data_IF_292960860542
#
_entry.id   IF_292960860542
#
_cell.length_a   1.000
_cell.length_b   1.000
_cell.length_c   1.000
_cell.angle_alpha   90.00
_cell.angle_beta   90.00
_cell.angle_gamma   90.00
#
_symmetry.space_group_name_H-M   'P 1'
#
loop_
_entity.id
_entity.type
_entity.pdbx_description
1 polymer ?
#
# COMPACT_ATOMS: atom_id res chain seq x y z
N UNK A 1 8.19 -13.29 -18.48
CA UNK A 1 7.09 -13.64 -18.26
C UNK A 1 6.10 -14.81 -19.49
N UNK A 2 6.10 -13.98 -20.84
CA UNK A 2 5.31 -14.46 -21.66
C UNK A 2 5.37 -16.07 -21.85
N UNK A 3 6.33 -16.89 -22.89
CA UNK A 3 5.68 -17.77 -22.86
C UNK A 3 5.46 -18.99 -22.34
N UNK A 4 5.53 -19.31 -20.72
CA UNK A 4 5.32 -20.25 -19.66
C UNK A 4 3.51 -19.35 -19.24
N UNK A 5 2.65 -18.32 -19.43
CA UNK A 5 1.79 -18.51 -18.62
C UNK A 5 0.97 -17.48 -19.15
N UNK A 6 1.24 -17.06 -20.78
CA UNK A 6 0.06 -16.73 -21.44
C UNK A 6 -1.07 -17.37 -21.46
N UNK A 7 -1.22 -18.46 -21.69
CA UNK A 7 -2.55 -19.88 -21.78
C UNK A 7 -3.10 -19.81 -20.71
N UNK A 8 -2.65 -19.03 -19.66
CA UNK A 8 -3.01 -19.52 -18.56
C UNK A 8 -4.16 -18.23 -18.25
N UNK A 9 -5.47 -18.49 -17.38
CA UNK A 9 -6.41 -17.77 -16.78
C UNK A 9 -5.94 -17.08 -15.61
N UNK A 10 -6.44 -15.36 -16.04
CA UNK A 10 -4.90 -14.74 -14.78
C UNK A 10 -5.67 -15.02 -13.17
N UNK A 11 -6.88 -16.33 -12.72
CA UNK A 11 -6.71 -16.26 -11.39
C UNK A 11 -6.21 -17.66 -11.06
N UNK A 12 -5.64 -18.14 -12.16
CA UNK A 12 -4.66 -19.48 -12.03
C UNK A 12 -2.69 -18.57 -11.87
N UNK A 13 -3.08 -17.28 -11.98
CA UNK A 13 -1.24 -16.69 -12.16
C UNK A 13 -1.14 -15.84 -10.79
N UNK A 14 0.22 -16.52 -10.23
CA UNK A 14 0.35 -16.02 -9.04
C UNK A 14 1.16 -14.68 -9.89
N UNK A 15 0.59 -13.24 -8.93
CA UNK A 15 0.84 -11.87 -9.36
C UNK A 15 1.08 -11.09 -8.04
N UNK A 16 2.91 -11.25 -7.97
CA UNK A 16 3.53 -10.49 -6.97
C UNK A 16 3.04 -8.96 -6.50
N UNK A 17 2.50 -8.39 -5.40
CA UNK A 17 1.90 -7.65 -4.71
C UNK A 17 2.95 -6.64 -4.25
N UNK A 18 2.92 -5.32 -4.77
CA UNK A 18 3.48 -4.35 -3.29
C UNK A 18 2.57 -3.46 -2.63
N UNK A 19 2.60 -3.46 -1.27
CA UNK A 19 2.05 -2.84 -0.23
C UNK A 19 2.29 -1.61 0.14
N UNK A 20 1.26 -0.57 -0.25
CA UNK A 20 2.03 1.10 -0.50
C UNK A 20 2.97 1.35 -1.05
N UNK A 21 2.67 0.76 -2.46
CA UNK A 21 3.81 1.14 -3.69
C UNK A 21 4.24 2.43 -3.75
N UNK A 22 3.60 3.36 -3.53
CA UNK A 22 4.06 4.60 -3.54
C UNK A 22 4.86 5.39 -2.39
N UNK A 23 4.95 4.58 -1.69
CA UNK A 23 5.81 4.71 -0.48
C UNK A 23 7.50 4.42 -0.41
N UNK A 24 8.09 4.78 -1.33
CA UNK A 24 9.78 4.63 -1.82
C UNK A 24 10.52 5.85 -1.56
N UNK A 25 10.05 6.84 -1.18
CA UNK A 25 10.49 8.38 -1.12
C UNK A 25 9.46 9.05 -0.59
N UNK A 26 9.63 9.18 0.58
CA UNK A 26 8.81 10.13 1.16
C UNK A 26 9.14 11.68 0.76
N UNK A 27 7.83 12.43 0.77
CA UNK A 27 8.02 13.75 0.34
C UNK A 27 8.06 14.31 1.68
N UNK A 28 7.31 14.70 2.82
CA UNK A 28 6.81 14.86 3.86
C UNK A 28 6.42 14.74 4.95
N UNK A 29 6.79 14.49 5.74
CA UNK A 29 5.89 14.25 7.33
C UNK A 29 4.49 14.59 8.04
N UNK A 30 3.89 14.01 8.55
CA UNK A 30 3.08 14.76 9.79
C UNK A 30 3.06 14.40 10.62
N UNK A 31 3.30 15.06 11.83
CA UNK A 31 3.66 14.30 13.38
C UNK A 31 4.71 13.49 13.61
N UNK A 32 4.46 12.26 13.98
CA UNK A 32 5.10 11.22 14.75
C UNK A 32 5.72 10.54 12.93
N UNK A 33 5.17 10.84 12.24
CA UNK A 33 5.72 10.05 10.37
C UNK A 33 7.29 10.10 10.75
N UNK A 34 7.91 9.16 10.07
CA UNK A 34 9.38 9.19 9.86
C UNK A 34 9.25 8.21 9.03
N UNK A 35 10.56 8.14 8.39
CA UNK A 35 11.34 7.26 7.03
C UNK A 35 10.85 5.96 7.81
N UNK A 36 11.08 5.92 9.35
CA UNK A 36 10.86 4.34 9.49
C UNK A 36 9.20 3.98 9.52
N UNK A 37 8.38 4.47 9.91
CA UNK A 37 7.45 4.60 9.87
C UNK A 37 6.38 4.71 8.75
N UNK A 38 6.87 5.02 7.77
CA UNK A 38 6.45 5.40 6.94
C UNK A 38 6.92 4.99 5.45
N UNK A 39 7.73 4.26 5.36
CA UNK A 39 8.73 3.80 3.86
C UNK A 39 8.53 2.67 3.80
N UNK A 40 7.88 1.85 2.97
CA UNK A 40 7.62 0.34 2.73
C UNK A 40 8.11 0.10 1.92
N UNK A 41 8.50 1.09 0.64
CA UNK A 41 9.82 0.00 -0.70
C UNK A 41 10.79 0.75 -0.70
N UNK A 42 11.61 0.29 -1.29
CA UNK A 42 12.40 0.79 -1.59
C UNK A 42 12.99 1.54 -3.16
N UNK A 43 11.58 0.64 -4.09
CA UNK A 43 11.97 0.76 -5.44
C UNK A 43 10.58 1.74 -5.69
N UNK A 44 11.26 2.58 -6.99
CA UNK A 44 10.17 3.28 -7.53
C UNK A 44 9.05 2.70 -8.22
N UNK A 45 8.12 2.95 -8.85
CA UNK A 45 6.65 2.54 -9.75
C UNK A 45 7.64 1.99 -10.88
N UNK A 46 8.47 2.35 -11.72
CA UNK A 46 9.16 1.91 -12.63
C UNK A 46 10.02 0.98 -12.17
N UNK A 47 10.77 0.58 -11.09
CA UNK A 47 11.67 -0.09 -11.00
C UNK A 47 10.73 -1.90 -10.14
N UNK A 48 9.79 -1.45 -9.71
CA UNK A 48 8.98 -2.39 -9.16
C UNK A 48 8.71 -3.61 -9.88
N UNK A 49 8.17 -3.37 -10.79
CA UNK A 49 7.61 -4.20 -11.95
C UNK A 49 9.32 -5.16 -12.68
N UNK A 50 10.12 -4.42 -12.74
CA UNK A 50 11.46 -5.01 -12.93
C UNK A 50 11.95 -5.65 -12.47
N UNK A 51 11.57 -5.95 -11.04
CA UNK A 51 11.71 -6.97 -10.40
C UNK A 51 10.69 -8.21 -9.86
N UNK A 52 9.10 -7.93 -10.75
CA UNK A 52 8.64 -9.25 -10.67
C UNK A 52 7.19 -8.74 -10.26
N UNK A 53 7.03 -7.71 -9.53
CA UNK A 53 5.81 -6.94 -9.49
C UNK A 53 4.70 -6.65 -10.23
N UNK A 54 3.83 -7.42 -10.29
CA UNK A 54 2.56 -6.33 -11.40
C UNK A 54 1.25 -6.28 -10.75
N UNK A 55 1.35 -6.05 -9.07
CA UNK A 55 -0.03 -5.36 -8.62
C UNK A 55 0.27 -4.25 -7.85
N UNK A 56 0.03 -3.27 -7.54
CA UNK A 56 0.44 -1.54 -7.40
C UNK A 56 -0.56 -1.18 -5.82
N UNK A 57 -0.09 -1.81 -4.52
CA UNK A 57 -1.74 -0.67 -3.52
C UNK A 57 -0.75 0.55 -3.43
N UNK A 58 -1.77 1.39 -4.23
CA UNK A 58 -1.48 2.92 -3.99
C UNK A 58 -2.83 3.47 -3.43
N UNK A 59 -2.47 4.36 -2.15
CA UNK A 59 -2.83 5.10 -1.61
C UNK A 59 -3.17 6.11 -1.66
N UNK A 60 -3.71 7.04 -2.87
CA UNK A 60 -3.60 8.02 -2.88
C UNK A 60 -4.50 8.94 -1.78
N UNK A 61 -4.08 10.44 -1.37
CA UNK A 61 -4.34 11.80 -0.47
C UNK A 61 -4.44 12.88 -1.34
N UNK A 62 -5.39 13.56 -1.09
CA UNK A 62 -5.06 15.14 -1.36
C UNK A 62 -4.42 15.75 0.02
N UNK A 63 -3.34 16.11 -0.49
CA UNK A 63 -2.39 16.83 0.44
C UNK A 63 -1.83 18.36 -0.51
N UNK A 64 -1.66 19.52 -0.18
CA UNK A 64 -1.99 20.61 -0.48
C UNK A 64 -2.46 20.75 -1.73
N UNK A 65 -3.45 20.61 -1.73
CA UNK A 65 -4.47 20.17 -3.35
C UNK A 65 -3.49 19.28 -4.06
N UNK A 66 -3.09 18.65 -4.15
CA UNK A 66 -2.14 17.72 -4.66
C UNK A 66 -2.44 16.36 -4.71
N UNK A 67 -2.34 14.93 -5.43
CA UNK A 67 -2.28 13.98 -5.55
C UNK A 67 -1.42 13.16 -5.21
N UNK A 68 -1.03 12.50 -3.98
CA UNK A 68 -0.14 11.99 -3.14
C UNK A 68 0.08 10.76 -3.36
N UNK A 69 0.82 10.06 -2.69
CA UNK A 69 0.14 8.63 -1.98
C UNK A 69 0.75 8.56 -0.41
N UNK A 70 -0.10 7.72 0.25
CA UNK A 70 0.01 8.36 1.83
C UNK A 70 0.37 7.12 2.45
N UNK A 71 0.97 7.01 3.66
CA UNK A 71 0.95 6.05 4.94
C UNK A 71 0.33 7.05 6.07
N UNK A 72 -1.04 6.39 6.61
CA UNK A 72 -1.41 7.43 7.52
C UNK A 72 -2.00 6.41 8.64
N UNK A 73 -2.30 6.68 9.71
CA UNK A 73 -2.21 6.51 10.94
C UNK A 73 -2.79 7.30 11.91
N UNK A 74 -3.94 7.03 12.09
CA UNK A 74 -5.24 7.92 13.13
C UNK A 74 -4.95 7.72 14.33
N UNK A 75 -4.10 8.44 15.05
CA UNK A 75 -4.22 8.12 16.58
C UNK A 75 -5.52 8.85 17.06
N UNK A 76 -5.43 7.59 18.17
CA UNK A 76 -6.50 8.73 19.04
C UNK A 76 -5.66 8.92 20.75
N UNK A 77 -6.50 9.90 21.04
CA UNK A 77 -5.87 10.93 22.13
C UNK A 77 -5.62 9.74 23.38
N UNK A 78 -6.57 8.63 23.41
CA UNK A 78 -6.73 7.60 24.09
C UNK A 78 -5.51 6.58 24.31
N UNK A 79 -5.05 6.57 23.35
CA UNK A 79 -3.64 5.29 22.85
C UNK A 79 -2.58 6.50 23.09
N UNK A 80 -2.26 7.70 23.59
CA UNK A 80 -0.78 8.44 24.36
C UNK A 80 -0.91 8.09 25.94
N UNK A 81 -0.13 6.91 26.11
CA UNK A 81 -0.08 6.65 27.58
C UNK A 81 0.35 7.75 28.96
N UNK A 82 -0.50 8.19 29.50
CA UNK A 82 -0.22 9.05 30.29
C UNK A 82 0.98 9.05 30.77
N UNK A 83 1.96 8.33 30.34
CA UNK A 83 3.57 9.34 31.23
C UNK A 83 4.28 9.66 30.04
N UNK A 84 3.60 9.93 28.76
CA UNK A 84 3.72 11.11 27.51
C UNK A 84 3.82 12.33 27.99
N UNK A 85 2.63 12.58 28.65
CA UNK A 85 2.13 13.42 29.16
C UNK A 85 3.26 14.29 30.11
N UNK A 86 3.48 13.40 31.03
CA UNK A 86 4.71 13.28 32.05
C UNK A 86 6.02 13.85 31.27
N UNK A 87 6.18 13.00 30.26
CA UNK A 87 7.35 13.26 29.34
C UNK A 87 8.27 14.50 28.48
N UNK A 88 6.66 14.79 28.15
CA UNK A 88 6.70 16.37 27.21
C UNK A 88 6.73 17.44 28.56
N UNK A 89 5.90 17.57 29.32
CA UNK A 89 6.34 18.15 31.06
C UNK A 89 8.02 18.23 31.54
N UNK A 90 8.21 16.86 31.52
CA UNK A 90 9.85 16.77 32.16
C UNK A 90 10.77 17.25 31.20
N UNK A 91 10.62 17.14 29.72
CA UNK A 91 11.49 17.59 28.33
C UNK A 91 11.12 18.94 27.73
N UNK A 92 10.45 19.62 28.56
CA UNK A 92 9.66 21.12 28.48
C UNK A 92 8.81 21.11 26.54
N UNK A 93 8.58 20.10 26.27
CA UNK A 93 8.25 19.97 24.97
C UNK A 93 6.30 20.47 24.93
N UNK A 94 5.91 21.29 24.28
CA UNK A 94 4.53 21.59 24.67
C UNK A 94 3.90 20.11 24.11
N UNK A 95 2.44 19.48 25.42
CA UNK A 95 1.57 18.69 24.69
C UNK A 95 0.63 19.27 23.77
N UNK A 96 1.08 19.74 22.91
CA UNK A 96 0.40 20.96 21.63
C UNK A 96 0.38 20.20 20.43
N UNK A 97 1.85 19.55 20.63
CA UNK A 97 2.88 19.30 19.62
C UNK A 97 2.37 17.53 19.33
N UNK A 98 1.75 17.03 20.30
CA UNK A 98 1.14 15.57 19.88
C UNK A 98 -0.41 15.99 20.48
N UNK A 99 -1.13 16.78 19.72
CA UNK A 99 -2.41 16.43 19.73
C UNK A 99 -3.16 16.98 20.91
N UNK A 100 -2.73 16.89 21.85
CA UNK A 100 -3.72 16.95 23.55
C UNK A 100 -4.61 16.02 23.30
N UNK A 101 -5.72 16.36 23.69
CA UNK A 101 -6.63 15.09 24.02
C UNK A 101 -7.74 15.21 22.89
N UNK A 102 -7.36 15.36 21.23
CA UNK A 102 -8.17 15.59 20.15
C UNK A 102 -7.18 14.52 19.29
N UNK A 103 -7.81 13.56 18.72
CA UNK A 103 -7.50 12.86 17.77
C UNK A 103 -6.30 13.20 16.21
N UNK A 104 -5.52 12.26 15.86
CA UNK A 104 -4.65 13.03 14.78
C UNK A 104 -4.13 12.39 13.84
N UNK A 105 -3.79 12.72 12.24
CA UNK A 105 -3.19 11.88 12.04
C UNK A 105 -1.98 12.19 11.63
N UNK A 106 -0.98 10.50 11.84
CA UNK A 106 0.60 10.70 11.85
C UNK A 106 0.86 9.52 10.88
N UNK A 107 1.98 10.06 10.17
CA UNK A 107 2.51 8.93 9.06
C UNK A 107 3.08 10.38 7.84
N UNK A 108 3.09 9.76 6.63
CA UNK A 108 3.84 10.56 5.57
C UNK A 108 3.97 10.47 4.29
N UNK A 109 3.86 11.03 3.29
CA UNK A 109 3.54 11.33 2.06
C UNK A 109 4.60 10.65 1.16
N UNK A 110 4.15 9.88 -0.11
CA UNK A 110 5.43 9.34 -0.89
C UNK A 110 5.22 10.05 -2.47
N UNK A 111 5.48 9.06 -3.40
CA UNK A 111 5.24 9.29 -4.87
C UNK A 111 3.92 10.63 -5.08
N UNK A 112 4.09 11.49 -6.09
CA UNK A 112 2.63 11.75 -6.54
C UNK A 112 2.02 10.71 -7.30
N UNK A 113 1.17 11.21 -7.83
CA UNK A 113 0.02 10.57 -8.93
C UNK A 113 0.23 10.56 -10.25
N UNK A 114 0.79 11.77 -10.52
CA UNK A 114 1.24 12.23 -11.85
C UNK A 114 3.28 11.35 -11.92
N UNK A 115 3.84 11.57 -11.14
CA UNK A 115 5.33 10.85 -10.97
C UNK A 115 4.79 9.44 -11.14
N UNK A 116 3.66 9.01 -10.52
CA UNK A 116 3.44 7.34 -10.81
C UNK A 116 2.56 7.04 -12.05
N UNK A 117 2.12 7.91 -12.50
CA UNK A 117 1.68 7.34 -14.11
C UNK A 117 2.34 7.73 -15.06
N UNK A 118 3.48 8.77 -14.65
CA UNK A 118 5.09 8.96 -15.92
C UNK A 118 5.54 7.54 -15.54
N UNK A 119 6.53 7.27 -14.60
CA UNK A 119 7.02 6.27 -14.27
C UNK A 119 5.99 4.44 -15.13
N UNK A 120 4.97 4.47 -14.38
CA UNK A 120 4.03 3.81 -15.53
C UNK A 120 4.30 3.66 -16.82
N UNK A 121 3.62 4.42 -17.26
CA UNK A 121 3.58 4.53 -18.76
C UNK A 121 5.09 4.45 -19.44
N UNK A 122 6.52 4.81 -18.67
CA UNK A 122 7.71 4.95 -18.82
C UNK A 122 8.06 2.99 -18.85
N UNK A 123 7.41 2.61 -17.78
CA UNK A 123 7.73 1.18 -17.77
C UNK A 123 7.17 0.54 -19.17
N UNK A 124 6.09 0.85 -19.39
CA UNK A 124 4.85 -0.16 -20.15
C UNK A 124 5.24 0.19 -21.52
N UNK A 125 6.68 1.67 -21.98
CA UNK A 125 6.63 1.66 -23.36
C UNK A 125 7.90 0.65 -23.11
N UNK A 126 9.06 0.52 -21.82
CA UNK A 126 10.21 0.46 -22.62
C UNK A 126 10.61 -1.24 -22.19
N UNK A 127 9.28 -1.90 -21.64
CA UNK A 127 8.80 -3.28 -21.49
C UNK A 127 7.76 -3.87 -22.27
N UNK A 128 7.44 -3.85 -23.72
CA UNK A 128 6.61 -3.44 -23.72
C UNK A 128 5.47 -5.29 -23.69
N UNK A 129 4.44 -5.26 -23.59
CA UNK A 129 3.44 -6.34 -23.53
C UNK A 129 3.61 -7.53 -21.78
N UNK A 130 3.92 -6.29 -20.86
CA UNK A 130 3.90 -6.52 -19.79
C UNK A 130 2.14 -6.42 -19.17
N UNK A 131 1.69 -6.96 -18.24
CA UNK A 131 0.15 -6.51 -17.35
C UNK A 131 0.60 -5.92 -15.77
N UNK A 132 0.10 -5.01 -15.72
CA UNK A 132 0.02 -4.03 -14.25
C UNK A 132 -1.07 -3.86 -13.81
N UNK A 133 -1.41 -3.92 -12.50
CA UNK A 133 -2.58 -3.76 -11.86
C UNK A 133 -2.46 -2.56 -10.88
N UNK A 134 -3.01 -1.15 -11.04
CA UNK A 134 -2.75 -0.32 -9.76
C UNK A 134 -4.29 -0.44 -8.84
N UNK A 135 -4.01 -0.81 -7.72
CA UNK A 135 -5.02 -0.81 -6.49
C UNK A 135 -5.21 0.56 -6.05
N UNK A 136 -6.03 1.07 -6.37
CA UNK A 136 -6.08 2.49 -5.61
C UNK A 136 -7.13 2.44 -4.58
N UNK A 137 -7.25 2.49 -3.39
CA UNK A 137 -7.94 2.80 -2.19
C UNK A 137 -7.69 3.89 -1.26
N UNK A 138 -7.79 3.54 0.33
CA UNK A 138 -7.88 4.60 1.07
C UNK A 138 -7.58 6.28 0.69
N UNK A 139 -8.55 6.41 0.11
CA UNK A 139 -8.64 7.88 -0.57
C UNK A 139 -9.39 8.87 0.53
N UNK A 140 -8.33 9.74 1.08
CA UNK A 140 -8.81 10.70 2.14
C UNK A 140 -8.17 11.92 1.27
N UNK A 141 -9.06 13.11 1.97
CA UNK A 141 -8.76 14.32 1.69
C UNK A 141 -7.31 15.12 3.17
N UNK A 142 -6.72 15.14 2.99
CA UNK A 142 -6.11 15.54 4.35
C UNK A 142 -5.90 17.30 4.57
N UNK A 143 -6.25 18.04 3.51
CA UNK A 143 -6.40 19.44 3.75
C UNK A 143 -7.73 19.54 4.08
N UNK A 144 -8.87 18.76 3.85
CA UNK A 144 -10.42 18.26 5.26
C UNK A 144 -10.05 18.02 6.15
N UNK A 145 -8.95 17.66 6.90
CA UNK A 145 -8.91 16.89 7.73
C UNK A 145 -9.42 17.40 8.82
N UNK A 146 -10.29 16.75 9.52
CA UNK A 146 -11.20 17.21 11.26
C UNK A 146 -10.68 16.72 11.78
N UNK A 147 -9.92 17.06 12.78
CA UNK A 147 -9.54 16.73 14.04
C UNK A 147 -10.57 16.00 14.81
N UNK A 148 -10.20 15.03 15.22
CA UNK A 148 -10.45 14.54 16.04
C UNK A 148 -11.26 12.95 15.36
N UNK A 149 -11.37 13.33 13.84
CA UNK A 149 -12.36 12.15 13.08
C UNK A 149 -11.62 10.71 12.45
N UNK A 150 -11.91 9.55 12.97
CA UNK A 150 -11.16 8.81 12.26
C UNK A 150 -11.54 8.33 11.01
N UNK A 151 -10.62 8.40 10.29
CA UNK A 151 -10.60 7.72 8.65
C UNK A 151 -10.42 9.47 7.93
N UNK A 152 -10.26 10.54 8.84
CA UNK A 152 -9.83 12.06 7.88
C UNK A 152 -11.07 11.98 7.30
N UNK A 153 -11.21 13.81 6.18
CA UNK A 153 -12.33 13.57 5.11
C UNK A 153 -12.25 12.58 3.92
N UNK A 154 -13.19 11.84 3.55
CA UNK A 154 -13.15 10.69 2.44
C UNK A 154 -12.90 11.69 0.89
N UNK A 155 -12.48 11.52 0.18
CA UNK A 155 -13.12 11.94 -0.99
C UNK A 155 -13.91 12.19 -1.31
N UNK A 156 -14.99 13.18 -2.12
CA UNK A 156 -16.04 13.43 -2.52
C UNK A 156 -16.12 13.17 -3.94
N UNK A 157 -17.48 13.46 -4.90
CA UNK A 157 -17.22 13.24 -6.23
C UNK A 157 -15.96 13.53 -6.96
N UNK A 158 -16.44 14.98 -7.02
CA UNK A 158 -15.58 15.90 -7.60
C UNK A 158 -13.85 15.32 -7.69
N UNK A 159 -13.09 15.45 -6.04
CA UNK A 159 -12.34 14.53 -5.84
C UNK A 159 -11.68 13.42 -6.65
N UNK A 160 -13.42 12.23 -6.50
CA UNK A 160 -12.61 11.23 -7.18
C UNK A 160 -12.76 11.12 -8.42
N UNK A 161 -13.36 11.94 -8.89
CA UNK A 161 -13.38 12.12 -10.52
C UNK A 161 -12.25 12.96 -10.99
N UNK A 162 -11.57 14.00 -10.17
CA UNK A 162 -10.44 14.37 -10.71
C UNK A 162 -8.60 13.94 -10.15
N UNK A 163 -8.66 12.51 -9.64
CA UNK A 163 -8.45 11.63 -9.15
C UNK A 163 -7.99 10.57 -10.62
N UNK A 164 -9.47 10.12 -10.83
CA UNK A 164 -9.60 9.35 -12.69
C UNK A 164 -9.34 9.86 -13.47
N UNK A 165 -9.27 11.38 -13.33
CA UNK A 165 -8.43 12.14 -14.40
C UNK A 165 -7.21 12.37 -14.70
N UNK A 166 -6.48 12.47 -13.07
CA UNK A 166 -5.51 12.04 -13.61
C UNK A 166 -4.36 10.91 -13.74
N UNK A 167 -4.90 9.66 -13.06
CA UNK A 167 -4.72 8.54 -13.41
C UNK A 167 -5.18 7.87 -15.07
N UNK A 168 -5.78 8.55 -15.87
CA UNK A 168 -6.66 8.22 -17.02
C UNK A 168 -5.41 9.05 -17.83
N UNK A 169 -4.42 9.05 -17.88
CA UNK A 169 -3.23 9.89 -18.40
C UNK A 169 -2.41 8.53 -18.51
N UNK A 170 -2.47 7.23 -18.11
CA UNK A 170 -1.95 5.89 -18.24
C UNK A 170 -2.24 5.39 -19.54
N UNK A 171 -1.43 5.07 -19.97
CA UNK A 171 -0.98 4.59 -21.41
C UNK A 171 -1.59 3.04 -21.82
N UNK A 172 -2.48 2.70 -22.81
CA UNK A 172 -2.34 1.15 -22.63
C UNK A 172 -3.11 0.78 -21.39
N UNK A 173 -4.40 1.86 -21.39
CA UNK A 173 -5.33 1.39 -20.38
C UNK A 173 -6.49 0.07 -20.96
N UNK A 174 -6.31 -1.17 -20.01
CA UNK A 174 -7.88 -1.73 -20.44
C UNK A 174 -8.94 -1.56 -20.86
N UNK A 175 -9.32 -1.72 -22.30
CA UNK A 175 -10.94 -1.74 -22.32
C UNK A 175 -11.20 -3.07 -22.27
N UNK A 176 -12.44 -3.17 -21.20
CA UNK A 176 -13.62 -3.72 -21.17
C UNK A 176 -14.49 -4.38 -21.79
N UNK A 177 -14.11 -5.53 -22.56
CA UNK A 177 -15.20 -5.84 -23.69
C UNK A 177 -16.60 -6.05 -23.39
N UNK A 178 -16.83 -6.89 -22.57
CA UNK A 178 -18.14 -7.07 -21.68
C UNK A 178 -18.87 -5.37 -20.83
N UNK A 179 -17.84 -4.96 -20.63
CA UNK A 179 -18.03 -3.94 -19.76
C UNK A 179 -17.45 -3.80 -18.45
N UNK A 180 -17.57 -3.32 -17.53
CA UNK A 180 -17.14 -3.37 -15.99
C UNK A 180 -17.45 -4.63 -15.29
N UNK A 181 -17.78 -5.30 -15.57
CA UNK A 181 -18.79 -6.92 -14.71
C UNK A 181 -18.10 -7.56 -15.30
N UNK A 182 -17.46 -7.63 -16.77
CA UNK A 182 -16.78 -9.35 -17.35
C UNK A 182 -15.64 -9.61 -16.12
N UNK A 183 -15.93 -11.21 -16.14
CA UNK A 183 -15.38 -11.74 -15.45
C UNK A 183 -13.83 -11.86 -15.70
N UNK A 184 -12.60 -10.91 -15.82
CA UNK A 184 -11.76 -10.76 -15.97
C UNK A 184 -10.40 -12.26 -15.46
N UNK A 185 -10.87 -12.43 -14.44
CA UNK A 185 -9.69 -13.37 -13.81
C UNK A 185 -9.64 -14.76 -13.96
N UNK A 186 -11.31 -14.83 -15.33
CA UNK A 186 -11.18 -16.03 -16.17
C UNK A 186 -10.79 -15.97 -17.31
N UNK A 187 -10.39 -14.95 -17.49
CA UNK A 187 -9.53 -14.94 -19.17
C UNK A 187 -8.06 -15.04 -18.77
N UNK A 188 -7.75 -15.16 -19.97
CA UNK A 188 -6.55 -15.17 -20.26
C UNK A 188 -5.00 -14.48 -20.04
N UNK A 189 -3.96 -14.50 -20.34
CA UNK A 189 -3.07 -13.37 -19.69
C UNK A 189 -3.00 -12.61 -21.69
N UNK A 190 -2.78 -13.67 -22.26
CA UNK A 190 -3.00 -13.29 -23.80
C UNK A 190 -3.86 -12.54 -23.96
N UNK A 191 -5.47 -13.07 -23.49
CA UNK A 191 -6.73 -12.20 -24.36
C UNK A 191 -6.87 -11.01 -23.87
N UNK A 192 -5.98 -10.31 -22.67
CA UNK A 192 -6.01 -8.87 -22.08
C UNK A 192 -5.05 -8.25 -22.75
N UNK A 193 -3.99 -8.99 -23.27
CA UNK A 193 -2.37 -8.19 -24.07
C UNK A 193 -2.73 -8.05 -25.85
N UNK A 194 -3.08 -6.48 -26.22
CA UNK A 194 -2.51 -6.50 -27.64
C UNK A 194 -1.12 -7.00 -28.12
N UNK A 195 -0.37 -7.62 -29.04
CA UNK A 195 0.31 -7.77 -29.76
C UNK A 195 1.05 -6.43 -29.70
N UNK A 196 2.71 -6.56 -29.13
CA UNK A 196 3.59 -5.17 -28.90
C UNK A 196 2.93 -4.65 -28.15
N UNK A 197 1.92 -4.37 -27.19
CA UNK A 197 1.36 -3.09 -26.10
C UNK A 197 1.26 -4.11 -25.07
N UNK A 198 1.71 -2.79 -24.18
CA UNK A 198 1.20 -3.94 -22.61
C UNK A 198 0.50 -3.29 -22.25
N UNK A 199 -0.50 -3.24 -20.80
CA UNK A 199 -1.88 -3.84 -20.47
C UNK A 199 -1.82 -3.16 -18.91
N UNK A 200 -2.46 -1.93 -18.58
CA UNK A 200 -2.57 -1.40 -17.28
C UNK A 200 -4.26 -1.35 -16.72
N UNK A 201 -4.55 -1.85 -16.10
CA UNK A 201 -5.79 -1.82 -14.91
C UNK A 201 -5.86 -1.06 -13.73
N UNK A 202 -6.55 -0.56 -13.95
CA UNK A 202 -6.96 0.62 -12.25
C UNK A 202 -8.43 -0.11 -11.64
N UNK A 203 -7.98 -0.25 -10.58
CA UNK A 203 -9.07 -0.88 -9.66
C UNK A 203 -9.30 -0.03 -8.60
N UNK A 204 -10.66 0.81 -8.43
CA UNK A 204 -10.94 1.75 -7.28
C UNK A 204 -11.58 1.20 -5.83
N UNK A 205 -11.63 1.25 -5.06
CA UNK A 205 -12.10 1.08 -4.08
C UNK A 205 -12.59 2.44 -3.32
N UNK A 206 -13.53 3.24 -3.92
CA UNK A 206 -14.07 4.73 -2.99
C UNK A 206 -14.91 4.56 -2.02
N UNK A 207 -15.37 5.67 -1.22
CA UNK A 207 -16.56 5.99 -0.40
C UNK A 207 -17.44 5.23 -0.83
N UNK A 208 -18.42 5.21 0.36
CA UNK A 208 -19.92 4.84 -0.35
C UNK A 208 -20.27 5.82 -0.85
N UNK A 209 -21.12 5.55 -2.05
CA UNK A 209 -21.87 6.61 -2.78
C UNK A 209 -21.21 7.57 -3.86
N UNK A 210 -20.06 7.21 -3.59
CA UNK A 210 -18.95 7.51 -4.89
C UNK A 210 -18.53 6.81 -5.98
N UNK A 211 -19.14 6.80 -7.22
CA UNK A 211 -19.14 5.90 -8.29
C UNK A 211 -18.27 6.37 -9.43
N UNK A 212 -17.98 5.49 -9.90
CA UNK A 212 -16.73 5.90 -11.36
C UNK A 212 -17.70 6.08 -12.34
N UNK A 213 -17.40 7.38 -12.94
CA UNK A 213 -17.98 8.20 -14.09
C UNK A 213 -17.86 6.95 -15.46
N UNK A 214 -18.92 7.55 -15.97
CA UNK A 214 -19.52 6.28 -17.54
C UNK A 214 -18.42 6.90 -18.35
N UNK A 215 -17.15 8.11 -18.43
CA UNK A 215 -15.97 8.54 -19.05
C UNK A 215 -15.00 7.11 -18.87
N UNK A 216 -15.19 6.69 -17.64
CA UNK A 216 -13.99 5.83 -17.38
C UNK A 216 -14.31 4.09 -17.26
N UNK A 217 -15.48 4.23 -16.42
CA UNK A 217 -16.05 3.33 -16.29
C UNK A 217 -16.00 1.86 -17.66
N UNK A 218 -14.88 0.48 -17.23
CA UNK A 218 -14.33 -0.28 -18.33
C UNK A 218 -13.82 0.14 -19.13
N UNK A 219 -12.91 1.43 -19.57
CA UNK A 219 -12.03 1.64 -19.86
C UNK A 219 -11.07 2.11 -19.12
N UNK A 220 -10.24 1.15 -18.50
CA UNK A 220 -8.96 0.99 -17.57
C UNK A 220 -9.31 1.04 -16.66
N UNK A 221 -10.66 1.52 -16.07
CA UNK A 221 -11.08 1.66 -14.58
C UNK A 221 -12.16 0.33 -14.05
N UNK A 222 -12.42 -0.25 -12.83
CA UNK A 222 -13.37 -0.55 -12.47
C UNK A 222 -13.26 -0.58 -10.84
N UNK A 223 -14.51 -0.38 -10.57
CA UNK A 223 -15.03 -0.53 -8.88
C UNK A 223 -15.57 -1.95 -8.41
N UNK A 224 -14.02 -2.42 -7.87
CA UNK A 224 -14.50 -3.73 -7.29
C UNK A 224 -12.98 -4.42 -7.40
N UNK A 225 -12.38 -5.51 -6.14
CA UNK A 225 -11.64 -6.31 -6.19
C UNK A 225 -11.52 -6.94 -7.55
N UNK A 226 -10.32 -7.76 -7.84
CA UNK A 226 -10.52 -8.81 -8.66
C UNK A 226 -10.75 -10.20 -7.79
N UNK A 227 -11.49 -10.55 -7.55
CA UNK A 227 -11.68 -11.69 -6.74
C UNK A 227 -11.01 -12.99 -7.53
N UNK A 228 -10.60 -14.18 -7.65
CA UNK A 228 -9.90 -14.68 -6.56
C UNK A 228 -8.43 -14.49 -6.34
N UNK A 229 -8.37 -13.53 -7.34
CA UNK A 229 -6.66 -13.08 -7.25
C UNK A 229 -6.64 -12.25 -5.93
N UNK A 230 -7.33 -11.50 -5.01
CA UNK A 230 -7.19 -11.57 -4.11
C UNK A 230 -7.07 -12.41 -2.94
N UNK A 231 -5.66 -12.49 -2.66
CA UNK A 231 -4.52 -13.03 -1.44
C UNK A 231 -5.41 -13.46 -0.26
N UNK A 232 -6.05 -14.37 -0.43
CA UNK A 232 -6.20 -15.25 1.13
C UNK A 232 -5.49 -15.42 2.10
N UNK A 233 -4.44 -13.80 2.11
CA UNK A 233 -2.90 -13.67 2.57
C UNK A 233 -3.30 -13.99 4.57
N UNK A 234 -2.40 -14.51 4.41
CA UNK A 234 -2.37 -15.18 5.90
C UNK A 234 -2.81 -14.03 7.07
N UNK A 235 -3.19 -12.85 7.28
CA UNK A 235 -3.13 -11.87 8.05
C UNK A 235 -4.71 -11.07 7.65
N UNK A 236 -5.22 -11.49 6.72
CA UNK A 236 -6.95 -10.95 6.62
C UNK A 236 -7.61 -11.92 7.39
N UNK A 237 -7.58 -13.12 7.89
CA UNK A 237 -8.81 -13.30 9.34
C UNK A 237 -8.65 -12.65 10.00
N UNK A 238 -10.37 -12.41 10.39
CA UNK A 238 -10.91 -11.37 11.79
C UNK A 238 -9.88 -12.73 13.05
N UNK A 239 -9.52 -13.29 12.90
CA UNK A 239 -9.19 -14.11 13.67
C UNK A 239 -7.32 -13.44 14.21
N UNK A 240 -6.91 -12.92 13.65
CA UNK A 240 -6.00 -12.50 13.48
C UNK A 240 -5.67 -11.18 13.81
N UNK A 241 -7.10 -10.41 14.03
CA UNK A 241 -7.39 -8.93 14.50
C UNK A 241 -7.40 -9.48 16.17
N UNK A 242 -7.79 -10.57 16.64
CA UNK A 242 -8.44 -11.06 18.02
C UNK A 242 -6.90 -11.25 18.40
N UNK A 243 -6.26 -12.22 17.39
CA UNK A 243 -4.65 -12.80 18.11
C UNK A 243 -3.88 -11.34 17.95
N UNK A 244 -4.25 -10.19 17.77
CA UNK A 244 -3.04 -8.97 17.72
C UNK A 244 -3.45 -8.48 19.28
N UNK A 245 -4.82 -8.36 19.49
CA UNK A 245 -5.22 -7.97 20.75
C UNK A 245 -4.91 -8.91 22.01
N UNK A 246 -4.02 -10.26 21.65
CA UNK A 246 -4.00 -10.94 22.39
C UNK A 246 -2.59 -11.00 23.02
N UNK A 247 -1.63 -11.19 21.87
CA UNK A 247 -0.11 -11.14 21.62
C UNK A 247 0.22 -10.01 22.11
N UNK A 248 -0.45 -8.13 21.92
CA UNK A 248 0.41 -7.13 22.12
C UNK A 248 -0.55 -6.57 23.52
N UNK A 249 -1.59 -7.10 23.74
CA UNK A 249 -2.59 -6.84 25.05
C UNK A 249 -1.66 -7.45 26.39
N UNK A 250 -1.05 -6.55 27.40
CA UNK A 250 -0.46 -6.41 28.72
C UNK A 250 1.06 -6.90 28.72
N UNK A 251 1.57 -5.65 28.80
CA UNK A 251 3.13 -6.30 29.23
C UNK A 251 4.22 -6.87 28.23
N UNK A 252 4.17 -6.99 26.91
CA UNK A 252 5.40 -6.93 26.39
C UNK A 252 6.49 -5.83 26.34
N UNK A 253 7.44 -6.43 26.99
CA UNK A 253 8.71 -5.74 27.15
C UNK A 253 9.16 -5.08 25.71
N UNK A 254 8.35 -5.55 24.10
CA UNK A 254 9.05 -5.27 23.34
C UNK A 254 8.90 -4.06 22.63
N UNK A 255 7.22 -3.52 23.32
CA UNK A 255 6.58 -2.19 23.43
C UNK A 255 7.51 -1.39 24.13
N UNK A 256 7.79 -1.85 25.35
CA UNK A 256 8.87 -0.30 26.10
C UNK A 256 10.26 0.05 25.55
N UNK A 257 10.85 -1.11 24.45
CA UNK A 257 11.85 -0.62 23.77
C UNK A 257 11.26 0.40 22.34
N UNK A 258 10.39 0.21 22.40
CA UNK A 258 9.92 1.39 21.25
C UNK A 258 10.18 0.85 19.71
N UNK A 259 9.82 -0.68 19.61
CA UNK A 259 9.93 -1.52 18.34
C UNK A 259 8.58 -1.64 17.62
N UNK A 260 7.82 -1.03 16.94
CA UNK A 260 6.55 -0.73 16.09
C UNK A 260 6.17 -1.74 15.42
N UNK A 261 7.30 -2.18 14.73
CA UNK A 261 7.01 -2.96 13.70
C UNK A 261 7.81 -5.00 13.68
N UNK A 262 7.04 -5.64 12.54
CA UNK A 262 7.65 -6.55 12.38
C UNK A 262 9.63 -6.70 12.46
N UNK A 263 9.29 -5.79 11.29
CA UNK A 263 10.61 -4.90 10.69
C UNK A 263 11.37 -4.30 11.89
N UNK A 264 11.31 -3.99 12.85
CA UNK A 264 11.79 -3.10 14.08
C UNK A 264 12.47 -4.48 15.00
N UNK A 265 11.47 -5.56 14.83
CA UNK A 265 11.41 -6.73 16.10
C UNK A 265 12.90 -7.75 15.27
N UNK A 266 12.77 -8.10 13.71
CA UNK A 266 13.77 -8.19 12.97
C UNK A 266 15.00 -7.90 13.16
N UNK A 267 14.95 -6.38 12.72
CA UNK A 267 15.76 -5.91 13.12
C UNK A 267 16.37 -5.28 14.20
N UNK A 268 16.05 -5.50 15.44
CA UNK A 268 16.75 -5.60 16.79
C UNK A 268 16.86 -7.24 17.06
N UNK A 269 16.72 -8.44 16.61
CA UNK A 269 16.84 -9.59 16.92
C UNK A 269 18.37 -9.86 15.77
N UNK A 270 18.44 -9.44 14.93
CA UNK A 270 19.55 -9.66 13.97
C UNK A 270 20.85 -9.78 14.32
N UNK A 271 21.36 -8.38 15.08
CA UNK A 271 22.71 -8.04 15.95
C UNK A 271 22.82 -9.80 17.12
N UNK A 272 21.79 -9.79 17.65
CA UNK A 272 21.97 -10.49 18.84
C UNK A 272 22.10 -11.74 18.41
N UNK A 273 21.71 -12.43 17.30
CA UNK A 273 21.79 -14.12 16.88
C UNK A 273 22.88 -14.50 15.58
N UNK A 274 23.50 -13.06 14.75
CA UNK A 274 24.30 -13.03 13.77
C UNK A 274 25.65 -13.81 14.58
N UNK A 275 26.22 -13.85 15.87
CA UNK A 275 27.51 -14.00 16.25
C UNK A 275 26.96 -15.33 17.16
N UNK A 276 26.02 -16.10 17.02
CA UNK A 276 25.81 -17.53 17.38
C UNK A 276 25.52 -17.87 16.31
N UNK A 277 24.99 -17.91 15.25
CA UNK A 277 24.65 -18.15 13.75
C UNK A 277 26.41 -18.24 12.56
N UNK A 278 27.02 -17.69 12.86
CA UNK A 278 28.42 -17.73 12.46
C UNK A 278 29.66 -18.62 13.18
N UNK A 279 29.23 -19.01 14.22
CA UNK A 279 30.21 -20.21 15.20
C UNK A 279 29.79 -21.55 14.56
N UNK A 280 28.81 -21.73 14.03
CA UNK A 280 28.61 -23.45 13.92
C UNK A 280 27.76 -23.58 12.18
N UNK A 281 28.63 -23.34 11.68
CA UNK A 281 28.26 -24.50 10.46
C UNK A 281 29.10 -25.29 9.83
N UNK A 282 28.75 -26.78 9.18
CA UNK A 282 29.26 -27.15 8.12
C UNK A 282 29.08 -26.82 6.63
N UNK A 283 29.82 -26.78 5.64
CA UNK A 283 29.18 -26.47 4.21
C UNK A 283 28.36 -26.88 4.02
N UNK A 284 27.06 -26.17 3.21
CA UNK A 284 26.56 -26.79 1.82
C UNK A 284 25.00 -27.09 2.09
N UNK A 285 24.26 -26.10 3.00
CA UNK A 285 22.61 -25.88 2.28
C UNK A 285 22.78 -24.95 2.43
N UNK A 286 21.60 -24.53 1.42
CA UNK A 286 20.70 -23.63 1.36
C UNK A 286 19.24 -23.14 2.16
N UNK A 287 18.70 -22.10 2.19
CA UNK A 287 18.01 -21.91 3.48
C UNK A 287 16.18 -21.90 2.64
N UNK A 288 15.56 -22.99 3.15
CA UNK A 288 14.16 -23.28 3.10
C UNK A 288 13.48 -23.15 4.55
N UNK A 289 12.49 -22.87 4.39
CA UNK A 289 11.40 -22.68 5.15
C UNK A 289 11.52 -23.12 6.71
N UNK A 290 11.98 -22.06 7.82
CA UNK A 290 11.41 -22.67 9.18
C UNK A 290 10.03 -22.67 9.38
N UNK A 291 9.22 -23.89 9.33
CA UNK A 291 8.19 -24.37 10.05
C UNK A 291 8.32 -24.18 12.02
N UNK A 292 7.35 -23.41 12.60
CA UNK A 292 7.26 -23.60 13.88
C UNK A 292 6.53 -25.15 14.36
N UNK A 293 7.32 -25.62 15.05
CA UNK A 293 7.07 -26.49 16.40
C UNK A 293 7.35 -25.53 18.00
#
# INVERSE_FOLDING_TARGET
MRPLINDLNLETICLPRAHDAGLYEPAHYRRLGSLSTTITQEKTIFDQPTLGVRRFDLRPCIVNSNFVCGHYEYIKPAYVPGNVWDFTKTVGIDKDIFGGSIGWYSGGEGASVDDIVNQANQFTSKFPGEFIILEVSHLFNLDREVQDQELGYQMNQDEFDRLTDALAKLNELYVYQDGSKAAITKTKLNELLTPGKSCVMVLTDPASGITLGPAREGKGFRCSSLRPIEDTGVFHDKAARTHRSKMFGGSSSLLKQGLWSITDVARWLAPQKLSEALSTRPPGRCWTCLSAD
#
